data_IF_175474172979
#
_entry.id   IF_175474172979
#
_cell.length_a   1.000
_cell.length_b   1.000
_cell.length_c   1.000
_cell.angle_alpha   90.00
_cell.angle_beta   90.00
_cell.angle_gamma   90.00
#
_symmetry.space_group_name_H-M   'P 1'
#
loop_
_entity.id
_entity.type
_entity.pdbx_description
1 polymer ?
#
# COMPACT_ATOMS: atom_id res chain seq x y z
N UNK A 1 -2.15 47.13 42.29
CA UNK A 1 -2.19 46.52 40.49
C UNK A 1 -1.15 45.42 40.37
N UNK A 2 -0.42 45.32 41.05
CA UNK A 2 1.00 44.38 41.26
C UNK A 2 0.41 42.80 41.29
N UNK A 3 -0.71 42.47 42.12
CA UNK A 3 -1.43 40.93 42.43
C UNK A 3 -1.61 40.22 41.15
N UNK A 4 -2.48 41.58 40.54
CA UNK A 4 -3.30 40.94 39.10
C UNK A 4 -2.75 40.34 37.92
N UNK A 5 -1.19 40.82 37.83
CA UNK A 5 -0.03 40.42 36.88
C UNK A 5 0.35 38.93 37.20
N UNK A 6 0.71 38.40 38.48
CA UNK A 6 1.14 37.34 38.55
C UNK A 6 0.52 35.88 38.55
N UNK A 7 -0.64 36.16 38.35
CA UNK A 7 -1.75 34.98 38.22
C UNK A 7 -2.10 35.03 36.34
N UNK A 8 -2.02 35.66 35.89
CA UNK A 8 -1.83 35.64 34.61
C UNK A 8 -0.61 34.84 33.51
N UNK A 9 0.87 34.89 34.85
CA UNK A 9 1.87 34.08 34.65
C UNK A 9 1.98 32.62 34.82
N UNK A 10 0.97 32.40 35.77
CA UNK A 10 0.73 30.83 36.45
C UNK A 10 -0.11 30.04 35.44
N UNK A 11 -0.98 31.10 35.01
CA UNK A 11 -1.89 30.08 33.73
C UNK A 11 -1.61 30.24 32.71
N UNK A 12 -0.26 30.18 32.17
CA UNK A 12 -0.15 30.22 31.14
C UNK A 12 1.03 29.08 30.80
N UNK A 13 1.68 28.58 32.26
CA UNK A 13 2.67 27.32 32.60
C UNK A 13 1.61 25.66 32.40
N UNK A 14 0.70 25.35 32.48
CA UNK A 14 0.09 24.38 32.36
C UNK A 14 -0.87 23.88 30.74
N UNK A 15 -0.45 24.01 29.99
CA UNK A 15 -0.78 23.80 28.80
C UNK A 15 0.46 23.72 27.63
N UNK A 16 1.36 23.01 28.11
CA UNK A 16 2.25 22.50 27.26
C UNK A 16 2.03 20.98 27.68
N UNK A 17 0.70 20.38 27.27
CA UNK A 17 0.38 19.45 27.04
C UNK A 17 1.03 19.14 25.54
N UNK A 18 2.48 17.89 26.13
CA UNK A 18 3.46 17.34 25.35
C UNK A 18 2.77 16.65 23.76
N UNK A 19 2.36 17.34 23.34
CA UNK A 19 2.12 16.21 22.10
C UNK A 19 3.31 16.06 21.69
N UNK A 20 3.99 15.06 22.17
CA UNK A 20 4.93 14.55 21.74
C UNK A 20 4.53 13.65 20.65
N UNK A 21 4.61 14.53 19.63
CA UNK A 21 5.02 14.09 17.93
C UNK A 21 6.36 12.94 18.55
N UNK A 22 5.65 11.64 18.57
CA UNK A 22 6.66 10.80 18.34
C UNK A 22 6.76 10.54 16.77
N UNK A 23 7.92 10.96 16.26
CA UNK A 23 8.49 10.48 15.01
C UNK A 23 9.28 9.40 15.21
N UNK A 24 8.02 8.31 14.52
CA UNK A 24 7.95 7.03 14.54
C UNK A 24 9.66 6.70 13.72
N UNK A 25 10.55 6.50 14.43
CA UNK A 25 11.58 6.51 13.92
C UNK A 25 11.96 5.23 14.16
N UNK A 26 11.58 3.71 14.62
CA UNK A 26 12.35 2.77 14.82
C UNK A 26 11.36 1.49 14.37
N UNK A 27 10.20 1.68 13.94
CA UNK A 27 9.68 0.21 13.02
C UNK A 27 7.94 0.72 14.05
N UNK A 28 7.80 1.51 15.16
CA UNK A 28 6.74 1.13 15.87
C UNK A 28 5.19 1.09 15.15
N UNK A 29 4.71 0.63 15.42
CA UNK A 29 3.11 0.68 15.38
C UNK A 29 2.77 1.88 14.91
N UNK A 30 1.69 2.14 14.15
CA UNK A 30 1.27 3.88 13.75
C UNK A 30 -0.20 3.82 13.09
N UNK A 31 -0.83 4.18 14.02
CA UNK A 31 -2.30 3.94 12.75
C UNK A 31 -2.71 4.44 11.95
N UNK A 32 -2.96 3.79 10.82
CA UNK A 32 -3.00 4.17 9.18
C UNK A 32 -4.42 4.20 8.93
N UNK A 33 -4.99 5.59 7.72
CA UNK A 33 -6.25 5.45 6.80
C UNK A 33 -5.77 5.72 5.84
N UNK A 34 -6.61 4.76 5.07
CA UNK A 34 -6.37 4.72 3.44
C UNK A 34 -7.57 4.98 2.86
N UNK A 35 -8.16 5.93 1.78
CA UNK A 35 -9.14 6.17 1.26
C UNK A 35 -9.06 5.25 0.03
N UNK A 36 -9.78 4.29 -0.20
CA UNK A 36 -10.14 3.61 -1.69
C UNK A 36 -10.46 5.05 -2.81
N UNK A 37 -10.74 3.83 -3.85
CA UNK A 37 -10.77 4.84 -5.20
C UNK A 37 -12.12 5.57 -5.19
N UNK A 38 -12.43 7.02 -5.28
CA UNK A 38 -13.90 7.36 -5.11
C UNK A 38 -13.90 8.08 -3.81
N UNK A 39 -13.21 7.53 -2.84
CA UNK A 39 -13.14 8.03 -1.57
C UNK A 39 -14.63 8.36 -0.39
N UNK A 40 -15.43 7.52 -0.65
CA UNK A 40 -16.72 6.87 0.00
C UNK A 40 -16.40 6.19 0.91
N UNK A 41 -15.05 5.25 0.92
CA UNK A 41 -15.23 3.97 1.14
C UNK A 41 -12.81 4.32 1.88
N UNK A 42 -13.06 3.73 3.29
CA UNK A 42 -11.36 3.91 3.56
C UNK A 42 -11.78 2.76 4.70
N UNK A 43 -10.34 2.32 5.24
CA UNK A 43 -10.03 1.31 6.15
C UNK A 43 -9.13 2.14 6.68
N UNK A 44 -8.93 1.95 8.01
CA UNK A 44 -8.81 1.95 9.66
C UNK A 44 -7.71 1.16 9.94
N UNK A 45 -6.99 1.43 10.41
CA UNK A 45 -5.60 0.54 10.69
C UNK A 45 -5.22 0.72 12.20
N UNK A 46 -5.71 -0.09 13.34
CA UNK A 46 -5.48 0.56 14.79
C UNK A 46 -4.45 -0.46 15.58
N UNK A 47 -3.37 0.08 15.66
CA UNK A 47 -2.56 -1.30 16.88
C UNK A 47 -3.01 -0.96 18.31
N UNK A 48 -3.01 -2.13 18.98
CA UNK A 48 -3.14 -2.21 20.08
C UNK A 48 -2.11 -2.43 20.97
N UNK A 49 -0.68 -2.39 20.12
CA UNK A 49 0.73 -2.64 20.74
C UNK A 49 1.63 -1.81 20.02
N UNK A 50 3.03 -0.90 20.49
CA UNK A 50 3.60 -0.67 19.89
C UNK A 50 4.04 -1.59 18.55
N UNK A 51 4.83 -2.50 19.13
CA UNK A 51 4.61 -3.90 18.21
C UNK A 51 3.99 -5.02 17.49
N UNK A 52 3.87 -5.74 16.50
CA UNK A 52 3.39 -6.47 16.03
C UNK A 52 2.28 -6.26 15.20
N UNK A 53 1.51 -7.35 15.20
CA UNK A 53 0.01 -7.29 14.53
C UNK A 53 -1.44 -7.05 15.15
N UNK A 54 -0.76 -7.12 16.73
CA UNK A 54 -2.07 -7.26 17.65
C UNK A 54 -3.07 -5.82 17.50
N UNK A 55 -4.31 -5.49 17.10
CA UNK A 55 -4.92 -4.82 17.05
C UNK A 55 -5.84 -4.76 15.96
N UNK A 56 -6.55 -3.43 15.10
CA UNK A 56 -7.96 -4.56 14.09
C UNK A 56 -7.30 -3.51 13.40
N UNK A 57 -7.97 -4.35 12.21
CA UNK A 57 -8.32 -3.41 10.52
C UNK A 57 -9.60 -3.25 10.03
N UNK A 58 -10.59 -2.27 10.07
CA UNK A 58 -11.78 -1.80 9.99
C UNK A 58 -12.22 -1.27 8.35
N UNK A 59 -12.55 -1.30 7.85
CA UNK A 59 -13.66 -0.69 6.77
C UNK A 59 -14.73 -0.46 7.02
N UNK A 60 -14.52 1.35 6.53
CA UNK A 60 -15.41 2.04 6.60
C UNK A 60 -16.53 2.58 5.36
N UNK A 61 -17.76 2.54 5.14
CA UNK A 61 -18.39 3.43 4.23
C UNK A 61 -19.00 5.06 4.93
N UNK A 62 -17.92 5.86 4.08
CA UNK A 62 -18.38 7.12 4.56
C UNK A 62 -19.78 7.34 4.47
N UNK A 63 -20.95 8.23 5.11
CA UNK A 63 -21.99 8.74 5.10
C UNK A 63 -21.40 10.03 5.80
N UNK A 64 -22.83 11.21 5.80
CA UNK A 64 -23.23 12.10 6.61
C UNK A 64 -23.32 12.12 8.14
N UNK A 65 -23.86 11.46 8.50
CA UNK A 65 -24.27 11.13 9.67
C UNK A 65 -23.18 10.29 10.54
N UNK A 66 -22.69 8.88 10.19
CA UNK A 66 -21.98 8.01 10.90
C UNK A 66 -21.70 6.98 9.71
N UNK A 67 -20.04 6.81 10.17
CA UNK A 67 -19.71 5.72 9.21
C UNK A 67 -20.14 4.82 9.43
N UNK A 68 -20.38 3.82 8.30
CA UNK A 68 -20.87 2.37 8.28
C UNK A 68 -19.74 1.16 8.02
N UNK A 69 -19.96 0.48 9.35
CA UNK A 69 -18.45 -0.88 9.44
C UNK A 69 -19.16 -1.49 8.23
N UNK A 70 -18.32 -1.94 7.55
CA UNK A 70 -18.57 -2.94 6.22
C UNK A 70 -18.01 -3.90 6.25
N UNK A 71 -16.46 -4.00 7.01
CA UNK A 71 -15.64 -5.12 6.98
C UNK A 71 -14.78 -5.04 8.33
N UNK A 72 -14.71 -6.10 9.04
CA UNK A 72 -13.23 -6.28 10.42
C UNK A 72 -12.26 -7.18 10.27
N UNK A 73 -10.97 -7.24 10.34
CA UNK A 73 -10.11 -7.84 10.23
C UNK A 73 -9.54 -7.58 11.78
N UNK A 74 -9.30 -8.80 12.91
CA UNK A 74 -9.15 -8.61 13.95
C UNK A 74 -7.27 -8.90 14.04
N UNK A 75 -6.97 -8.36 13.55
CA UNK A 75 -5.20 -7.87 12.63
C UNK A 75 -4.84 -6.29 12.38
N UNK A 76 -3.99 -5.75 13.45
CA UNK A 76 -3.35 -4.54 12.57
C UNK A 76 -2.14 -5.05 11.64
N UNK A 77 -2.83 -4.17 10.15
CA UNK A 77 -2.05 -4.24 9.07
C UNK A 77 -0.81 -2.90 8.81
N UNK A 78 0.33 -3.38 9.14
CA UNK A 78 1.19 -2.30 8.91
C UNK A 78 1.50 -2.22 7.50
N UNK A 79 1.56 -1.09 6.58
CA UNK A 79 1.85 -0.40 5.65
C UNK A 79 0.97 0.19 4.57
N UNK A 80 1.10 -0.34 3.35
CA UNK A 80 -0.04 -0.15 2.49
C UNK A 80 -1.10 -0.99 2.02
N UNK A 81 -2.28 -0.43 2.07
CA UNK A 81 -3.96 -1.10 2.11
C UNK A 81 -4.66 -0.55 0.82
N UNK A 82 -4.72 -2.18 0.08
CA UNK A 82 -5.36 -1.69 -1.36
C UNK A 82 -6.66 -2.20 -0.86
N UNK A 83 -7.87 -1.61 -0.90
CA UNK A 83 -9.38 -2.00 -0.88
C UNK A 83 -9.82 -1.92 -2.04
N UNK A 84 -10.91 -3.37 -2.29
CA UNK A 84 -11.81 -3.57 -3.61
C UNK A 84 -13.26 -4.25 -3.35
N UNK A 85 -13.53 -4.25 -4.63
CA UNK A 85 -15.12 -4.88 -4.07
C UNK A 85 -14.73 -5.62 -5.35
N UNK A 86 -15.22 -7.36 -5.32
CA UNK A 86 -15.82 -8.30 -5.73
C UNK A 86 -16.90 -7.93 -6.54
N UNK A 87 -17.85 -7.54 -7.73
CA UNK A 87 -18.63 -8.25 -8.10
C UNK A 87 -19.18 -9.78 -7.98
N UNK A 88 -18.08 -10.46 -8.17
CA UNK A 88 -18.82 -12.38 -7.84
C UNK A 88 -18.88 -12.47 -6.63
N UNK A 89 -18.32 -12.24 -5.67
CA UNK A 89 -17.67 -13.20 -4.60
C UNK A 89 -18.54 -11.90 -3.78
N UNK A 90 -19.47 -10.85 -3.64
CA UNK A 90 -20.38 -10.01 -2.99
C UNK A 90 -19.90 -9.78 -1.87
N UNK A 91 -18.37 -9.47 -1.82
CA UNK A 91 -17.19 -9.02 -0.86
C UNK A 91 -16.67 -7.61 -0.99
N UNK A 92 -15.94 -6.99 0.20
CA UNK A 92 -14.79 -6.59 -0.04
C UNK A 92 -13.81 -7.35 0.08
N UNK A 93 -12.50 -7.19 -0.46
CA UNK A 93 -11.28 -7.58 -0.17
C UNK A 93 -10.44 -6.42 0.03
N UNK A 94 -9.18 -6.72 1.10
CA UNK A 94 -8.36 -6.04 1.19
C UNK A 94 -6.89 -6.31 0.98
N UNK A 95 -6.16 -6.11 -0.09
CA UNK A 95 -4.49 -6.37 -0.11
C UNK A 95 -3.87 -6.00 0.75
N UNK A 96 -2.99 -6.39 1.71
CA UNK A 96 -2.13 -5.83 2.54
C UNK A 96 -0.73 -5.86 2.12
N UNK A 97 0.36 -4.86 1.70
CA UNK A 97 1.45 -5.22 1.35
C UNK A 97 2.44 -4.07 2.55
N UNK A 98 3.24 -5.30 3.34
CA UNK A 98 3.80 -5.29 4.69
C UNK A 98 4.98 -4.57 4.24
N UNK A 99 5.63 -3.68 4.58
CA UNK A 99 7.18 -3.71 4.55
C UNK A 99 8.21 -4.20 5.28
N UNK A 100 9.12 -4.23 5.00
CA UNK A 100 10.42 -5.25 5.92
C UNK A 100 10.42 -3.72 7.52
N UNK A 101 10.31 -4.36 8.21
CA UNK A 101 10.40 -3.27 9.64
C UNK A 101 11.83 -2.92 10.06
N UNK A 102 12.18 -1.68 9.87
CA UNK A 102 13.47 -0.84 9.88
C UNK A 102 13.19 -0.38 11.65
N UNK A 103 14.10 -1.16 12.48
CA UNK A 103 14.20 -1.22 14.00
C UNK A 103 15.58 -0.37 14.34
N UNK A 104 16.33 0.00 13.56
CA UNK A 104 17.42 0.65 13.94
C UNK A 104 17.78 1.28 12.46
N UNK A 105 19.48 1.96 12.90
CA UNK A 105 19.93 2.89 11.54
C UNK A 105 20.89 1.84 10.70
N UNK A 106 21.10 0.47 11.04
CA UNK A 106 21.38 -0.58 10.53
C UNK A 106 20.56 -1.42 9.30
N UNK A 107 19.34 -0.99 9.62
CA UNK A 107 18.16 -1.36 8.81
C UNK A 107 17.98 -0.71 7.21
N UNK A 108 19.18 0.26 6.53
CA UNK A 108 19.13 0.73 5.93
C UNK A 108 18.73 0.08 4.38
N UNK A 109 19.03 -1.09 4.39
CA UNK A 109 19.13 -2.04 3.14
C UNK A 109 17.49 -2.57 3.56
N UNK A 110 16.99 -2.57 4.59
CA UNK A 110 15.72 -2.91 4.16
C UNK A 110 14.51 -2.31 3.66
N UNK A 111 14.52 -1.10 3.33
CA UNK A 111 14.45 0.31 2.85
C UNK A 111 13.72 -0.47 1.03
N UNK A 112 12.22 -0.43 0.87
CA UNK A 112 11.52 -0.73 -0.34
C UNK A 112 11.78 -2.32 -0.57
N UNK A 113 12.34 -2.84 0.68
CA UNK A 113 11.87 -4.57 0.84
C UNK A 113 10.18 -4.92 1.60
N UNK A 114 9.93 -5.80 0.90
CA UNK A 114 8.66 -6.13 1.16
C UNK A 114 8.20 -7.70 1.89
N UNK A 115 8.10 -7.34 3.43
CA UNK A 115 7.91 -8.63 4.45
C UNK A 115 7.00 -9.79 3.76
N UNK A 116 6.02 -9.10 3.02
CA UNK A 116 4.72 -9.74 3.14
C UNK A 116 3.16 -9.01 2.22
N UNK A 117 3.00 -9.89 1.78
CA UNK A 117 1.70 -9.37 0.27
C UNK A 117 0.64 -10.19 1.08
N UNK A 118 -0.29 -9.83 1.32
CA UNK A 118 -1.11 -10.93 1.72
C UNK A 118 -2.75 -10.58 1.41
N UNK A 119 -3.96 -11.29 1.04
CA UNK A 119 -4.69 -11.13 0.67
C UNK A 119 -6.49 -11.91 1.73
N UNK A 120 -6.96 -10.84 2.14
CA UNK A 120 -8.41 -11.00 3.01
C UNK A 120 -9.30 -10.48 2.48
N UNK A 121 -10.30 -11.40 2.39
CA UNK A 121 -11.80 -11.29 2.26
C UNK A 121 -12.90 -11.84 3.09
N UNK A 122 -13.93 -10.81 3.36
CA UNK A 122 -14.85 -11.10 4.96
C UNK A 122 -14.34 -11.45 6.07
N UNK A 123 -13.08 -10.24 6.54
CA UNK A 123 -12.80 -10.27 7.88
C UNK A 123 -11.76 -11.64 8.17
N UNK A 124 -11.36 -12.74 6.67
CA UNK A 124 -10.45 -13.36 6.64
C UNK A 124 -9.34 -13.44 5.90
N UNK A 125 -8.15 -13.86 6.02
CA UNK A 125 -7.02 -14.12 5.26
C UNK A 125 -7.29 -15.31 4.21
N UNK A 126 -7.17 -14.95 3.16
CA UNK A 126 -7.73 -15.82 2.09
C UNK A 126 -5.98 -16.78 1.82
N UNK A 127 -4.76 -16.19 1.31
CA UNK A 127 -3.65 -16.21 0.96
C UNK A 127 -2.48 -15.11 1.31
N UNK A 128 -1.45 -15.71 1.48
CA UNK A 128 -0.02 -14.77 1.76
C UNK A 128 1.27 -15.03 1.12
N UNK A 129 1.91 -14.57 0.86
CA UNK A 129 2.95 -14.53 -0.21
C UNK A 129 4.25 -13.65 0.93
N UNK A 130 5.05 -14.79 1.62
CA UNK A 130 6.42 -14.11 2.39
C UNK A 130 7.46 -13.57 1.44
N UNK A 131 8.28 -12.68 1.61
CA UNK A 131 9.07 -11.94 1.19
C UNK A 131 9.87 -13.15 0.85
N UNK A 132 9.99 -13.94 0.44
CA UNK A 132 10.84 -15.19 -0.58
C UNK A 132 10.10 -15.76 -1.15
N UNK A 133 8.94 -15.26 -1.26
CA UNK A 133 8.15 -15.89 -2.21
C UNK A 133 8.39 -14.41 -3.49
N UNK A 134 7.95 -13.66 -2.77
CA UNK A 134 7.76 -12.83 -3.18
C UNK A 134 9.46 -12.60 -4.77
N UNK A 135 10.39 -12.44 -3.67
CA UNK A 135 11.63 -13.29 -4.55
C UNK A 135 11.41 -13.34 -5.70
N UNK A 136 11.12 -14.65 -5.42
CA UNK A 136 10.98 -15.72 -6.43
C UNK A 136 10.19 -15.32 -7.71
N UNK A 137 9.06 -14.30 -7.04
CA UNK A 137 8.23 -13.57 -8.50
C UNK A 137 9.14 -12.67 -8.83
N UNK A 138 10.80 -12.30 -8.95
CA UNK A 138 11.00 -11.21 -9.42
C UNK A 138 10.79 -10.02 -8.47
N UNK A 139 9.98 -9.71 -7.42
CA UNK A 139 9.75 -8.56 -6.30
C UNK A 139 10.88 -8.59 -5.30
N UNK A 140 12.04 -7.22 -5.54
CA UNK A 140 12.76 -7.46 -4.42
C UNK A 140 12.60 -6.30 -3.96
N UNK A 141 12.57 -5.32 -4.69
CA UNK A 141 12.60 -3.86 -4.13
C UNK A 141 11.46 -2.68 -4.48
N UNK A 142 10.41 -2.53 -3.98
CA UNK A 142 9.25 -1.88 -4.33
C UNK A 142 9.92 0.06 -4.17
N UNK A 143 9.43 0.17 -5.54
CA UNK A 143 9.50 1.67 -5.69
C UNK A 143 8.68 1.93 -6.31
N UNK A 144 8.30 3.93 -6.29
CA UNK A 144 7.34 4.76 -6.75
C UNK A 144 7.54 4.53 -8.30
N UNK A 145 8.25 5.05 -8.78
CA UNK A 145 8.89 4.91 -10.34
C UNK A 145 9.97 3.68 -10.92
N UNK A 146 9.79 2.71 -11.71
CA UNK A 146 10.45 1.79 -12.12
C UNK A 146 11.71 2.35 -12.82
N UNK A 147 12.99 1.83 -12.84
CA UNK A 147 14.35 1.82 -13.31
C UNK A 147 14.10 0.92 -14.18
N UNK A 148 13.95 0.99 -15.51
CA UNK A 148 13.91 -0.11 -16.42
C UNK A 148 15.56 -0.66 -16.74
N UNK A 149 16.74 -0.32 -16.18
CA UNK A 149 18.07 -1.12 -15.61
C UNK A 149 18.55 -1.82 -14.52
N UNK A 150 17.24 -1.61 -13.48
CA UNK A 150 17.57 -2.23 -12.20
C UNK A 150 16.61 -3.31 -12.38
N UNK A 151 17.01 -4.50 -12.21
CA UNK A 151 16.43 -6.29 -12.12
C UNK A 151 15.94 -5.84 -10.78
N UNK A 152 14.49 -6.79 -10.59
CA UNK A 152 13.99 -7.08 -8.87
C UNK A 152 13.24 -5.85 -8.70
N UNK A 153 13.06 -4.29 -9.06
CA UNK A 153 12.43 -3.05 -9.23
C UNK A 153 10.60 -3.78 -9.24
N UNK A 154 9.80 -3.29 -8.75
CA UNK A 154 8.32 -3.36 -8.69
C UNK A 154 7.70 -2.17 -7.81
N UNK A 155 6.36 -1.76 -8.82
CA UNK A 155 5.56 -0.81 -8.52
C UNK A 155 4.46 -1.12 -8.16
N UNK A 156 3.57 -1.07 -7.20
CA UNK A 156 2.35 -1.55 -7.34
C UNK A 156 1.18 -0.71 -8.01
N UNK A 157 0.33 -1.15 -8.75
CA UNK A 157 -0.70 -0.52 -9.31
C UNK A 157 -1.91 -0.35 -8.98
N UNK A 158 -2.12 -0.77 -7.61
CA UNK A 158 -3.43 -1.29 -7.42
C UNK A 158 -4.23 -2.54 -7.61
N UNK A 159 -5.67 -1.95 -7.06
CA UNK A 159 -6.39 -2.79 -7.53
C UNK A 159 -7.15 -2.54 -9.05
N UNK A 160 -7.36 -3.01 -9.63
CA UNK A 160 -7.99 -2.95 -11.31
C UNK A 160 -9.16 -4.02 -11.68
N UNK A 161 -9.92 -3.74 -12.40
CA UNK A 161 -11.10 -4.43 -13.30
C UNK A 161 -10.57 -4.75 -14.49
N UNK A 162 -10.64 -5.77 -14.72
CA UNK A 162 -10.29 -6.96 -16.06
C UNK A 162 -11.04 -6.13 -16.89
N UNK A 163 -10.48 -4.95 -17.90
CA UNK A 163 -11.26 -4.95 -19.10
C UNK A 163 -12.72 -5.83 -19.49
N UNK A 164 -13.78 -5.05 -19.93
CA UNK A 164 -15.08 -5.90 -20.24
C UNK A 164 -15.90 -7.23 -18.96
N UNK A 165 -15.01 -7.39 -17.99
CA UNK A 165 -15.45 -8.50 -16.97
C UNK A 165 -16.14 -7.81 -15.47
N UNK A 166 -16.58 -8.82 -14.84
CA UNK A 166 -16.81 -8.48 -13.40
C UNK A 166 -15.49 -8.98 -12.07
N UNK A 167 -14.65 -9.38 -13.29
CA UNK A 167 -13.01 -9.51 -12.44
C UNK A 167 -11.77 -8.40 -11.77
N UNK A 168 -11.57 -8.88 -10.66
CA UNK A 168 -10.86 -7.83 -10.49
C UNK A 168 -9.35 -8.27 -9.82
N UNK A 169 -8.22 -7.78 -10.38
CA UNK A 169 -7.03 -7.86 -10.05
C UNK A 169 -6.29 -6.94 -9.27
N UNK A 170 -5.41 -7.40 -8.70
CA UNK A 170 -4.00 -6.66 -7.90
C UNK A 170 -2.94 -6.92 -8.46
N UNK A 171 -2.00 -5.75 -8.93
CA UNK A 171 -1.87 -5.53 -10.72
C UNK A 171 -0.21 -4.78 -9.97
N UNK A 172 0.75 -5.54 -10.20
CA UNK A 172 1.95 -5.05 -10.36
C UNK A 172 2.55 -5.14 -11.22
N UNK A 173 3.90 -3.45 -11.39
CA UNK A 173 4.45 -3.65 -12.65
C UNK A 173 6.29 -3.92 -12.12
N UNK A 174 6.69 -4.93 -12.67
CA UNK A 174 8.36 -4.53 -12.30
C UNK A 174 8.95 -4.63 -13.67
N UNK A 175 10.33 -4.34 -13.24
CA UNK A 175 11.23 -4.67 -14.27
C UNK A 175 11.30 -6.10 -14.76
N UNK A 176 11.57 -6.35 -16.18
CA UNK A 176 11.74 -7.32 -17.13
C UNK A 176 13.38 -8.29 -16.41
N UNK A 177 13.45 -9.07 -15.85
CA UNK A 177 14.92 -9.91 -15.89
C UNK A 177 15.96 -9.65 -16.58
N UNK A 178 15.71 -9.41 -17.70
CA UNK A 178 16.39 -9.65 -19.03
C UNK A 178 16.81 -8.23 -19.28
N UNK A 179 16.73 -7.32 -18.53
CA UNK A 179 16.78 -5.59 -18.69
C UNK A 179 16.15 -5.06 -19.54
N UNK A 180 15.08 -5.76 -20.48
CA UNK A 180 14.17 -5.41 -21.43
C UNK A 180 13.01 -5.23 -21.14
N UNK A 181 12.47 -3.87 -20.61
CA UNK A 181 11.35 -3.04 -20.66
C UNK A 181 10.66 -3.68 -19.22
N UNK A 182 9.45 -3.64 -19.27
CA UNK A 182 8.81 -3.46 -17.68
C UNK A 182 7.62 -5.45 -18.01
N UNK A 183 7.63 -5.76 -16.98
CA UNK A 183 6.55 -6.89 -16.75
C UNK A 183 5.57 -6.78 -15.87
N UNK A 184 3.88 -6.66 -16.07
CA UNK A 184 3.14 -6.98 -15.20
C UNK A 184 2.52 -8.40 -14.77
N UNK A 185 2.34 -8.39 -12.99
CA UNK A 185 2.11 -9.78 -12.49
C UNK A 185 0.29 -9.25 -11.81
N UNK A 186 -0.47 -10.22 -11.96
CA UNK A 186 -1.87 -9.75 -12.00
C UNK A 186 -2.37 -11.20 -10.91
N UNK A 187 -2.83 -10.61 -9.85
CA UNK A 187 -3.12 -11.46 -9.10
C UNK A 187 -4.09 -11.60 -8.72
N UNK A 188 -5.65 -12.29 -8.99
CA UNK A 188 -6.69 -12.11 -8.45
C UNK A 188 -7.27 -11.87 -7.33
N UNK A 189 -8.25 -10.87 -6.85
CA UNK A 189 -7.92 -10.45 -5.44
C UNK A 189 -9.08 -11.13 -4.59
N UNK A 190 -9.52 -11.72 -4.81
CA UNK A 190 -10.76 -12.84 -3.96
C UNK A 190 -9.71 -14.41 -4.44
N UNK A 191 -8.95 -14.73 -4.40
CA UNK A 191 -8.10 -15.57 -4.44
C UNK A 191 -6.19 -15.29 -3.79
N UNK A 192 -5.98 -14.45 -4.17
CA UNK A 192 -4.48 -13.76 -4.76
C UNK A 192 -3.75 -14.83 -5.51
N UNK A 193 -4.59 -16.09 -6.10
CA UNK A 193 -3.66 -16.35 -7.42
C UNK A 193 -3.28 -15.92 -8.76
N UNK A 194 -2.41 -16.31 -9.25
CA UNK A 194 -1.76 -15.65 -10.58
C UNK A 194 -3.20 -16.05 -11.58
N UNK A 195 -3.87 -14.61 -12.07
CA UNK A 195 -4.69 -15.15 -13.16
C UNK A 195 -4.26 -14.60 -14.63
N UNK A 196 -3.70 -15.93 -15.18
CA UNK A 196 -3.24 -16.35 -16.57
C UNK A 196 -4.15 -15.42 -17.84
N UNK A 197 -3.52 -13.97 -17.42
CA UNK A 197 -4.01 -12.73 -18.37
C UNK A 197 -2.62 -12.25 -18.66
N UNK A 198 -1.70 -12.91 -19.53
CA UNK A 198 -0.22 -12.46 -20.17
C UNK A 198 -1.15 -11.62 -20.99
N UNK A 199 -1.14 -10.03 -21.31
CA UNK A 199 -1.10 -9.03 -22.12
C UNK A 199 0.70 -8.49 -21.64
N UNK A 200 0.81 -9.34 -22.59
CA UNK A 200 2.27 -8.74 -23.45
C UNK A 200 2.22 -7.38 -23.53
N UNK A 201 3.10 -6.35 -22.90
CA UNK A 201 2.81 -4.49 -23.51
C UNK A 201 4.24 -4.45 -24.39
N UNK A 202 3.82 -4.86 -25.68
CA UNK A 202 4.87 -4.27 -26.74
C UNK A 202 5.65 -2.82 -26.41
N UNK A 203 7.26 -2.61 -26.29
CA UNK A 203 7.04 -1.33 -25.78
C UNK A 203 6.87 -0.23 -27.16
N UNK A 204 6.45 0.87 -26.98
CA UNK A 204 6.26 1.98 -27.87
C UNK A 204 7.19 1.76 -28.81
N UNK A 205 6.98 1.68 -29.97
CA UNK A 205 7.75 1.60 -31.10
C UNK A 205 8.39 3.05 -31.31
N UNK A 206 9.71 3.83 -31.25
CA UNK A 206 10.33 4.69 -31.16
C UNK A 206 9.86 5.52 -32.44
N UNK A 207 9.12 6.23 -32.60
CA UNK A 207 8.62 7.21 -33.51
C UNK A 207 9.79 7.89 -34.64
N UNK A 208 10.31 7.02 -35.57
CA UNK A 208 11.22 7.53 -36.63
C UNK A 208 10.72 8.74 -36.96
N UNK A 209 11.73 9.60 -35.98
CA UNK A 209 12.00 11.24 -36.62
C UNK A 209 12.07 11.06 -38.40
N UNK A 210 11.18 11.41 -39.16
CA UNK A 210 11.46 11.53 -40.50
C UNK A 210 12.32 12.51 -40.60
N UNK A 211 13.67 12.11 -41.33
CA UNK A 211 14.58 13.68 -41.84
C UNK A 211 14.59 13.78 -42.66
N UNK A 212 14.03 15.08 -42.76
CA UNK A 212 13.54 15.69 -44.10
C UNK A 212 15.10 16.43 -44.55
N UNK A 213 15.41 15.91 -45.21
CA UNK A 213 16.26 16.07 -46.55
C UNK A 213 16.03 17.17 -47.05
N UNK A 214 16.82 18.52 -46.85
CA UNK A 214 17.18 19.54 -47.57
C UNK A 214 17.48 19.29 -49.04
N UNK A 215 16.90 19.67 -50.28
CA UNK A 215 17.35 19.07 -51.38
C UNK A 215 18.16 20.68 -51.93
N UNK A 216 19.32 21.11 -51.79
CA UNK A 216 19.75 22.27 -52.71
C UNK A 216 18.57 23.28 -53.23
#
# INVERSE_FOLDING_TARGET
>A
MLRALLFCILASACVLLTTGFKIAGRGENCPTVQSAFGGTLYVRSVPSSDYGTEGKTQVFRARSDVDELVDEYPVYMRGELYLGWSPIAGKWCLVHLEPERITSNNDFAKLGKVSRLAFYMGGKEIIAYAGKDLEKMGLKEKVQTLVYRQPGQFMVNGIQQVSGTNHYVFVIEKTAEQGKGTQTISLDITTGTHSLHVIQTLQPTPSRLVSYRQRD
#
